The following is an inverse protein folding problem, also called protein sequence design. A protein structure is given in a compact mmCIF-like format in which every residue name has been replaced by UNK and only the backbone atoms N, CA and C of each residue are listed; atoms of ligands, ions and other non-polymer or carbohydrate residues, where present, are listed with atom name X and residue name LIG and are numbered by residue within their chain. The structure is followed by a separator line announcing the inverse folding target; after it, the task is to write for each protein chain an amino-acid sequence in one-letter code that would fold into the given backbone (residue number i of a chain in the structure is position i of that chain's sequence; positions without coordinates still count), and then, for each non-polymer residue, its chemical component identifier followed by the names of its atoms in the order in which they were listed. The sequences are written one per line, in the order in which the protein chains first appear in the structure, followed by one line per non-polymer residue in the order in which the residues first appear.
data_IF_949374143287
#
_entry.id   IF_949374143287
#
_cell.length_a   1.000
_cell.length_b   1.000
_cell.length_c   1.000
_cell.angle_alpha   90.00
_cell.angle_beta   90.00
_cell.angle_gamma   90.00
#
_symmetry.space_group_name_H-M   'P 1'
#
loop_
_entity.id
_entity.type
_entity.pdbx_description
1 polymer ?
#
# COMPACT_ATOMS: atom_id res chain seq x y z
N UNK A 1 -7.33 8.86 16.97
CA UNK A 1 -6.74 8.62 16.17
C UNK A 1 -6.88 7.26 17.21
N UNK A 2 -7.22 6.26 15.39
CA UNK A 2 -7.35 4.69 16.46
C UNK A 2 -6.35 3.81 14.91
N UNK A 3 -6.26 2.83 15.67
CA UNK A 3 -5.49 2.04 14.76
C UNK A 3 -6.81 1.21 14.04
N UNK A 4 -6.04 0.77 12.94
CA UNK A 4 -7.25 -0.27 12.06
C UNK A 4 -6.45 -1.79 12.17
N UNK A 5 -7.37 -2.25 11.66
CA UNK A 5 -6.57 -3.94 11.44
C UNK A 5 -6.39 -4.03 10.13
N UNK A 6 -5.40 -4.60 10.07
CA UNK A 6 -4.58 -4.99 8.42
C UNK A 6 -5.11 -6.07 8.09
N UNK A 7 -5.63 -6.06 6.55
CA UNK A 7 -5.74 -7.65 5.93
C UNK A 7 -4.80 -8.68 5.89
N UNK A 8 -4.47 -9.72 5.63
CA UNK A 8 -3.79 -10.58 5.33
C UNK A 8 -3.84 -11.47 4.29
N UNK A 9 -3.31 -11.29 3.29
CA UNK A 9 -3.24 -12.35 2.02
C UNK A 9 -3.07 -14.05 2.82
N UNK A 10 -3.91 -15.03 2.27
CA UNK A 10 -4.92 -14.38 1.60
C UNK A 10 -6.66 -14.32 1.32
N UNK A 11 -7.16 -13.21 2.23
CA UNK A 11 -8.04 -12.73 2.32
C UNK A 11 -8.79 -12.02 1.56
N UNK A 12 -9.76 -12.53 0.92
CA UNK A 12 -10.84 -11.84 -0.33
C UNK A 12 -10.67 -10.45 -0.31
N UNK A 13 -11.39 -10.25 0.52
CA UNK A 13 -11.16 -8.76 0.81
C UNK A 13 -10.41 -8.46 -0.01
N UNK A 14 -9.14 -8.15 0.44
CA UNK A 14 -8.04 -7.42 -0.33
C UNK A 14 -8.28 -7.50 -2.29
N UNK A 15 -8.91 -8.40 -2.54
CA UNK A 15 -9.26 -8.33 -4.24
C UNK A 15 -10.74 -7.55 -4.23
N UNK A 16 -11.01 -6.79 -3.21
CA UNK A 16 -11.91 -5.71 -3.66
C UNK A 16 -11.27 -4.52 -4.60
N UNK A 17 -12.44 -4.30 -5.57
CA UNK A 17 -11.44 -2.76 -6.54
C UNK A 17 -12.30 -1.47 -5.71
N UNK A 18 -11.62 -0.58 -5.45
CA UNK A 18 -11.97 0.47 -4.32
C UNK A 18 -12.75 1.40 -5.51
N UNK A 19 -13.94 1.72 -4.50
CA UNK A 19 -14.41 3.23 -5.85
C UNK A 19 -14.00 4.34 -4.93
N UNK A 20 -14.31 5.37 -6.27
CA UNK A 20 -13.68 7.01 -5.92
C UNK A 20 -14.38 7.38 -4.47
N UNK A 21 -13.39 8.30 -3.86
CA UNK A 21 -14.41 9.10 -3.25
C UNK A 21 -14.91 10.56 -3.66
N UNK A 22 -16.40 10.40 -3.28
CA UNK A 22 -17.02 11.63 -3.80
C UNK A 22 -16.71 12.53 -3.38
N UNK A 23 -16.90 12.90 -1.95
CA UNK A 23 -16.69 14.55 -1.24
C UNK A 23 -15.08 14.44 0.11
N UNK A 24 -14.31 14.57 -0.37
CA UNK A 24 -13.54 14.52 0.70
C UNK A 24 -14.33 16.15 1.73
N UNK A 25 -14.56 14.97 3.32
CA UNK A 25 -15.21 15.57 4.13
C UNK A 25 -14.27 15.79 5.63
N UNK A 26 -14.17 15.72 6.85
CA UNK A 26 -14.14 15.65 7.89
C UNK A 26 -13.80 13.66 8.37
N UNK A 27 -14.80 13.11 8.17
CA UNK A 27 -14.83 11.86 8.26
C UNK A 27 -13.35 11.15 7.40
N UNK A 28 -13.33 11.76 6.66
CA UNK A 28 -11.94 11.66 5.14
C UNK A 28 -11.14 11.42 5.66
N UNK A 29 -10.96 12.65 6.00
CA UNK A 29 -9.49 13.38 7.06
C UNK A 29 -9.55 12.08 8.13
N UNK A 30 -10.24 12.08 9.08
CA UNK A 30 -10.04 11.06 10.38
C UNK A 30 -9.77 9.59 10.01
N UNK A 31 -10.50 9.07 8.79
CA UNK A 31 -10.00 7.80 8.60
C UNK A 31 -8.27 7.94 7.48
N UNK A 32 -8.14 8.56 7.02
CA UNK A 32 -6.57 9.33 6.65
C UNK A 32 -5.36 9.40 7.95
N UNK A 33 -6.12 9.89 8.97
CA UNK A 33 -5.02 10.08 9.62
C UNK A 33 -4.91 8.47 10.63
N UNK A 34 -6.09 8.06 10.97
CA UNK A 34 -6.05 6.41 11.06
C UNK A 34 -5.14 5.52 10.61
N UNK A 35 -5.26 6.28 8.62
CA UNK A 35 -4.82 5.19 7.89
C UNK A 35 -3.26 5.36 8.57
N UNK A 36 -2.47 6.75 8.61
CA UNK A 36 -1.09 7.25 8.64
C UNK A 36 -0.61 6.30 10.59
N UNK A 37 -1.53 6.70 11.13
CA UNK A 37 -1.41 5.83 12.22
C UNK A 37 -0.95 4.34 12.54
N UNK A 38 -1.78 4.10 11.86
CA UNK A 38 -1.69 2.60 11.65
C UNK A 38 -0.46 1.89 10.66
N UNK A 39 -0.41 2.33 9.76
CA UNK A 39 0.76 2.51 9.01
C UNK A 39 2.31 2.74 9.66
N UNK A 40 2.27 3.82 10.73
CA UNK A 40 3.61 3.81 11.42
C UNK A 40 3.81 2.54 12.40
N UNK A 41 2.57 2.54 12.88
CA UNK A 41 2.74 1.33 13.93
C UNK A 41 3.00 0.23 13.45
N UNK A 42 2.75 -0.59 12.28
CA UNK A 42 2.77 -1.51 11.97
C UNK A 42 4.02 -2.21 11.65
N UNK A 43 5.32 -1.55 11.62
CA UNK A 43 6.09 -0.41 10.87
C UNK A 43 5.99 -0.38 9.58
N UNK A 44 5.02 0.62 8.34
CA UNK A 44 5.30 0.56 6.68
C UNK A 44 5.60 1.91 6.63
N UNK A 45 5.71 2.28 4.99
CA UNK A 45 6.04 2.96 4.46
C UNK A 45 4.68 3.24 3.57
N UNK A 46 3.97 3.02 3.55
CA UNK A 46 2.32 2.90 2.80
C UNK A 46 1.56 1.93 3.18
N UNK A 47 0.34 2.32 3.03
CA UNK A 47 -1.12 1.66 3.47
C UNK A 47 -1.98 2.12 1.98
N UNK A 48 -2.99 1.72 1.63
CA UNK A 48 -3.96 1.18 0.88
C UNK A 48 -5.15 1.14 1.73
N UNK A 49 -6.46 1.90 1.22
CA UNK A 49 -7.45 1.73 2.20
C UNK A 49 -8.29 0.31 2.19
N UNK A 50 -7.80 -0.29 1.48
CA UNK A 50 -8.20 -1.86 1.04
C UNK A 50 -8.30 -2.53 1.92
N UNK A 51 -6.27 -2.30 2.27
CA UNK A 51 -6.09 -2.92 3.23
C UNK A 51 -6.31 -3.15 4.80
N UNK A 52 -7.55 -2.10 4.42
CA UNK A 52 -7.98 -2.22 6.44
C UNK A 52 -9.32 -1.91 5.93
N UNK A 53 -9.83 -2.91 4.58
CA UNK A 53 -11.11 -3.14 4.58
C UNK A 53 -12.22 -2.07 4.12
N UNK A 54 -11.83 -1.01 3.76
CA UNK A 54 -12.45 0.08 3.32
C UNK A 54 -11.98 0.11 1.59
N UNK A 55 -13.23 0.02 0.89
CA UNK A 55 -13.35 0.16 -0.48
C UNK A 55 -13.04 1.34 -1.08
N UNK A 56 -12.34 2.76 -0.60
CA UNK A 56 -12.02 3.50 -1.44
C UNK A 56 -11.08 3.81 -1.75
N UNK A 57 -10.90 4.51 -2.62
CA UNK A 57 -9.45 4.88 -3.55
C UNK A 57 -8.66 6.24 -2.75
N UNK A 58 -7.91 5.47 -1.64
CA UNK A 58 -7.36 6.38 -0.73
C UNK A 58 -5.95 5.39 -0.58
N UNK A 59 -4.67 6.48 -0.53
CA UNK A 59 -3.56 5.83 0.18
C UNK A 59 -2.72 6.74 0.71
N UNK A 60 -1.83 6.42 1.65
CA UNK A 60 -1.28 6.95 2.31
C UNK A 60 0.24 6.34 1.90
N UNK A 61 1.39 7.45 2.36
CA UNK A 61 2.56 7.08 2.15
C UNK A 61 3.53 8.19 2.84
N UNK A 62 4.75 7.37 3.64
CA UNK A 62 5.68 8.19 3.75
C UNK A 62 7.16 7.54 3.98
N UNK A 63 7.87 7.94 2.78
CA UNK A 63 9.43 7.10 2.62
C UNK A 63 10.25 7.74 3.99
N UNK A 64 10.18 8.92 4.69
CA UNK A 64 11.42 9.56 5.24
C UNK A 64 11.28 8.33 6.69
N UNK A 65 12.74 8.61 7.07
CA UNK A 65 13.22 7.33 8.13
C UNK A 65 12.47 7.98 9.12
N UNK A 66 12.69 9.53 9.26
CA UNK A 66 12.02 10.58 10.62
C UNK A 66 10.78 10.68 10.51
N UNK A 67 9.49 10.15 9.41
CA UNK A 67 8.31 9.84 9.45
C UNK A 67 7.40 11.44 9.94
N UNK A 68 7.96 12.31 8.85
CA UNK A 68 8.14 13.60 8.93
C UNK A 68 7.53 14.13 7.71
N UNK A 69 7.54 13.04 6.54
CA UNK A 69 6.89 13.62 4.62
C UNK A 69 5.57 12.97 4.48
N UNK A 70 4.69 12.79 5.38
CA UNK A 70 3.09 12.02 5.44
C UNK A 70 2.53 12.80 3.84
N UNK A 71 2.46 11.59 3.41
CA UNK A 71 1.82 12.17 1.44
C UNK A 71 0.34 10.91 1.74
N UNK A 72 -0.69 11.70 1.25
CA UNK A 72 -1.75 11.57 1.37
C UNK A 72 -2.53 11.70 -0.45
N UNK A 73 -3.22 10.69 -0.73
CA UNK A 73 -3.50 10.91 -2.16
C UNK A 73 -4.99 10.05 -2.21
N UNK A 74 -5.97 11.15 -2.73
CA UNK A 74 -7.45 10.55 -2.67
C UNK A 74 -7.48 10.75 -4.16
N UNK A 75 -8.27 9.58 -4.37
CA UNK A 75 -8.35 9.08 -5.91
C UNK A 75 -7.28 9.30 -6.85
N UNK A 76 -6.19 8.23 -7.13
CA UNK A 76 -5.19 8.77 -7.46
C UNK A 76 -4.98 8.04 -8.75
N UNK A 77 -4.79 9.22 -9.91
CA UNK A 77 -4.35 8.64 -11.33
C UNK A 77 -3.73 8.24 -12.00
N UNK A 78 -2.60 7.51 -12.62
CA UNK A 78 -1.46 7.65 -13.20
C UNK A 78 -1.52 8.23 -14.44
N UNK A 79 -0.93 9.16 -14.27
CA UNK A 79 -1.04 10.29 -15.77
C UNK A 79 0.36 9.78 -16.53
N UNK A 80 1.36 9.33 -16.06
CA UNK A 80 2.21 8.74 -17.30
C UNK A 80 3.15 7.83 -16.16
N UNK A 81 4.03 6.51 -16.77
CA UNK A 81 4.63 5.79 -16.65
C UNK A 81 6.09 5.79 -17.46
N UNK A 82 7.26 6.04 -16.53
CA UNK A 82 8.34 6.04 -17.32
C UNK A 82 9.82 5.33 -16.98
N UNK A 83 10.49 4.86 -17.53
CA UNK A 83 11.67 3.62 -17.23
C UNK A 83 11.38 2.38 -15.95
N UNK A 84 12.30 1.41 -15.96
CA UNK A 84 11.93 0.82 -14.88
C UNK A 84 12.70 0.04 -13.86
N UNK A 85 12.21 0.13 -12.66
CA UNK A 85 13.40 -0.23 -11.52
C UNK A 85 12.64 -1.34 -11.42
N UNK A 86 13.65 -2.17 -10.73
CA UNK A 86 13.51 -3.34 -10.02
C UNK A 86 14.10 -3.47 -8.33
N UNK A 87 13.27 -3.09 -7.13
CA UNK A 87 13.25 -2.93 -5.69
C UNK A 87 12.96 -4.46 -5.18
N UNK A 88 13.33 -5.06 -4.13
CA UNK A 88 12.93 -5.78 -3.44
C UNK A 88 11.91 -5.01 -2.40
N UNK A 89 10.45 -5.71 -2.75
CA UNK A 89 9.10 -5.02 -2.27
C UNK A 89 8.60 -6.13 -0.56
N UNK A 90 8.13 -5.68 0.03
CA UNK A 90 7.26 -6.52 1.36
C UNK A 90 6.34 -5.77 1.09
N UNK A 91 4.95 -6.25 1.84
CA UNK A 91 3.94 -5.49 2.22
C UNK A 91 3.13 -5.63 3.30
N UNK A 92 2.75 -4.93 3.75
CA UNK A 92 2.08 -5.48 5.49
C UNK A 92 0.76 -6.45 5.33
N UNK A 93 0.42 -6.19 4.21
CA UNK A 93 -1.08 -7.50 4.11
C UNK A 93 -0.09 -8.56 3.27
N UNK A 94 1.36 -8.97 3.25
CA UNK A 94 2.28 -10.28 3.10
C UNK A 94 3.18 -9.94 4.07
N UNK A 95 2.96 -10.59 4.87
CA UNK A 95 4.03 -10.24 6.07
C UNK A 95 5.17 -11.10 6.25
N UNK A 96 6.27 -11.06 6.27
CA UNK A 96 7.49 -11.68 6.49
C UNK A 96 8.21 -11.77 4.76
N UNK A 97 7.49 -11.53 3.69
CA UNK A 97 7.82 -11.90 2.15
C UNK A 97 8.22 -10.92 1.55
N UNK A 98 9.51 -11.01 1.06
CA UNK A 98 10.01 -10.31 0.58
C UNK A 98 10.76 -10.54 -0.89
N UNK A 99 10.37 -9.79 -1.97
CA UNK A 99 10.77 -10.32 -3.80
C UNK A 99 10.72 -9.26 -4.21
N UNK A 100 11.54 -9.61 -5.29
CA UNK A 100 11.79 -8.61 -6.07
C UNK A 100 10.89 -8.05 -7.30
N UNK A 101 10.73 -6.89 -7.70
CA UNK A 101 9.46 -6.41 -8.32
C UNK A 101 9.81 -5.39 -9.57
N UNK A 102 9.62 -5.79 -10.79
CA UNK A 102 9.77 -5.03 -11.74
C UNK A 102 8.85 -3.72 -10.97
N UNK A 103 8.85 -2.44 -11.64
CA UNK A 103 7.65 -1.43 -11.80
C UNK A 103 8.56 0.00 -12.49
N UNK A 104 7.70 0.76 -12.99
CA UNK A 104 8.09 2.00 -13.47
C UNK A 104 9.32 2.78 -12.54
N UNK A 105 10.32 3.52 -13.30
CA UNK A 105 11.32 4.25 -12.79
C UNK A 105 10.75 5.57 -12.14
N UNK A 106 9.69 5.85 -12.76
CA UNK A 106 8.70 7.20 -12.61
C UNK A 106 7.49 7.49 -12.79
N UNK A 107 7.33 8.04 -12.51
CA UNK A 107 5.60 8.42 -12.41
C UNK A 107 4.90 9.54 -12.14
N UNK A 108 3.75 10.05 -12.84
CA UNK A 108 2.99 11.07 -12.68
C UNK A 108 2.17 10.89 -12.67
N UNK A 109 1.09 11.40 -11.31
CA UNK A 109 -0.04 11.14 -10.34
C UNK A 109 -0.88 12.27 -10.66
N UNK A 110 -2.12 12.51 -10.73
CA UNK A 110 -3.07 13.30 -10.42
C UNK A 110 -3.94 12.72 -8.99
N UNK A 111 -3.99 13.40 -8.24
CA UNK A 111 -4.79 12.92 -7.07
C UNK A 111 -5.55 14.44 -5.97
N UNK A 112 -6.61 13.89 -5.71
CA UNK A 112 -6.78 14.97 -4.74
C UNK A 112 -5.82 14.97 -3.04
N UNK A 113 -5.81 15.77 -2.51
CA UNK A 113 -4.83 15.99 -1.66
C UNK A 113 -6.13 15.97 -0.39
N UNK A 114 -5.63 16.28 1.19
CA UNK A 114 -6.19 16.17 2.30
C UNK A 114 -7.35 17.18 2.43
N UNK A 115 -7.48 18.48 1.65
CA UNK A 115 -8.19 19.45 1.49
C UNK A 115 -9.10 19.03 0.19
N UNK A 116 -9.04 18.23 -0.55
CA UNK A 116 -9.98 17.79 -1.72
C UNK A 116 -9.11 18.61 -2.66
N UNK A 117 -8.21 18.95 -2.92
CA UNK A 117 -7.58 19.73 -4.00
C UNK A 117 -6.97 18.99 -4.94
N UNK A 118 -7.51 19.09 -6.11
CA UNK A 118 -6.26 18.63 -7.31
C UNK A 118 -5.28 18.91 -7.05
N UNK A 119 -4.07 17.95 -6.78
CA UNK A 119 -2.70 17.82 -7.22
C UNK A 119 -1.72 16.71 -8.20
N UNK A 120 -1.29 17.34 -8.81
CA UNK A 120 -0.01 16.76 -9.85
C UNK A 120 1.11 16.85 -8.91
N UNK A 121 2.00 15.17 -8.98
CA UNK A 121 3.11 14.47 -8.58
C UNK A 121 4.44 14.20 -9.19
N UNK A 122 5.30 14.41 -9.40
CA UNK A 122 6.25 13.42 -10.05
C UNK A 122 6.93 12.67 -9.22
N UNK A 123 7.43 11.33 -9.38
CA UNK A 123 7.97 10.95 -8.20
C UNK A 123 8.83 9.95 -9.18
N UNK A 124 10.03 9.34 -8.57
CA UNK A 124 10.86 8.29 -8.98
C UNK A 124 11.22 7.58 -7.50
N UNK A 125 12.05 6.67 -7.79
CA UNK A 125 12.31 5.61 -7.12
C UNK A 125 11.88 4.81 -6.02
N UNK A 126 11.89 4.96 -4.75
CA UNK A 126 11.50 4.37 -3.91
C UNK A 126 9.87 4.80 -4.05
N UNK A 127 9.80 6.62 -4.08
CA UNK A 127 8.38 6.64 -4.14
C UNK A 127 7.87 6.47 -4.77
N UNK A 128 8.01 6.37 -6.09
CA UNK A 128 7.41 5.83 -7.69
C UNK A 128 7.16 4.56 -7.09
N UNK A 129 7.83 3.53 -6.82
CA UNK A 129 7.47 2.45 -6.51
C UNK A 129 6.30 2.02 -5.77
N UNK A 130 6.35 2.86 -4.08
CA UNK A 130 5.09 3.08 -3.41
C UNK A 130 4.41 3.97 -3.82
N UNK A 131 4.01 4.36 -4.63
CA UNK A 131 2.76 4.79 -5.12
C UNK A 131 2.24 4.00 -6.10
N UNK A 132 3.11 3.05 -6.86
CA UNK A 132 2.34 1.94 -7.67
C UNK A 132 2.39 0.78 -6.75
N UNK A 133 2.80 0.48 -5.48
CA UNK A 133 2.20 -0.66 -5.82
C UNK A 133 0.97 -0.49 -4.54
N UNK A 134 0.72 0.92 -4.35
CA UNK A 134 -0.69 1.06 -3.00
C UNK A 134 -1.56 1.20 -4.23
N UNK A 135 -1.60 2.06 -5.13
CA UNK A 135 -2.52 2.18 -6.33
C UNK A 135 -2.73 0.57 -6.56
N UNK A 136 -2.02 -0.48 -6.72
CA UNK A 136 -2.58 -1.62 -7.47
C UNK A 136 -3.44 -2.22 -5.83
N UNK A 137 -3.09 -1.94 -4.98
CA UNK A 137 -3.89 -2.38 -3.75
C UNK A 137 -5.41 -1.92 -4.12
N UNK A 138 -5.76 -0.94 -4.46
CA UNK A 138 -6.99 -0.08 -4.73
C UNK A 138 -7.65 -0.70 -6.59
N UNK A 139 -6.76 -1.47 -6.84
CA UNK A 139 -7.26 -2.50 -7.75
C UNK A 139 -7.46 -4.06 -7.44
N UNK A 140 -7.20 -4.07 -6.60
CA UNK A 140 -7.56 -5.62 -6.39
C UNK A 140 -6.19 -6.17 -6.39
N UNK A 141 -4.75 -5.77 -6.50
CA UNK A 141 -3.78 -6.26 -7.21
C UNK A 141 -2.59 -6.28 -5.93
N UNK A 142 -2.11 -7.22 -5.77
CA UNK A 142 -1.17 -7.69 -4.66
C UNK A 142 0.70 -7.63 -5.61
N UNK A 143 1.32 -7.66 -4.52
CA UNK A 143 2.95 -7.77 -5.51
C UNK A 143 3.25 -9.11 -5.37
N UNK A 144 2.60 -9.77 -4.68
CA UNK A 144 2.86 -11.39 -5.47
C UNK A 144 2.14 -11.35 -6.78
N UNK A 145 1.37 -11.13 -7.33
CA UNK A 145 0.39 -11.10 -8.61
C UNK A 145 1.82 -10.84 -9.47
N UNK A 146 2.67 -10.13 -9.24
CA UNK A 146 3.99 -10.39 -10.09
C UNK A 146 4.95 -11.68 -10.20
N UNK A 147 4.52 -12.40 -9.14
CA UNK A 147 5.52 -13.15 -9.18
C UNK A 147 4.97 -14.76 -9.95
N UNK A 148 5.83 -15.58 -9.98
CA UNK A 148 6.07 -17.14 -10.53
C UNK A 148 4.52 -17.65 -9.82
N UNK A 149 3.73 -18.60 -10.10
CA UNK A 149 2.39 -19.25 -9.84
C UNK A 149 3.30 -20.32 -9.28
N UNK A 150 4.57 -20.50 -8.66
CA UNK A 150 5.04 -21.56 -8.13
C UNK A 150 5.36 -20.60 -6.29
N UNK A 151 5.91 -19.44 -6.49
CA UNK A 151 6.25 -18.79 -5.62
C UNK A 151 4.88 -17.75 -4.96
N UNK A 152 3.86 -17.80 -5.92
CA UNK A 152 2.89 -17.27 -5.06
C UNK A 152 2.18 -18.27 -4.15
N UNK A 153 2.01 -19.56 -4.91
CA UNK A 153 1.50 -21.13 -3.88
C UNK A 153 2.28 -21.09 -2.97
N UNK A 154 3.55 -21.05 -3.16
CA UNK A 154 4.66 -20.89 -1.78
C UNK A 154 3.92 -19.77 -0.75
N UNK A 155 4.00 -18.95 -1.27
CA UNK A 155 3.53 -17.48 0.08
C UNK A 155 2.43 -17.97 0.67
N UNK A 156 1.15 -18.32 -0.06
CA UNK A 156 -0.13 -18.85 0.24
C UNK A 156 -0.22 -19.65 1.44
N UNK A 157 0.49 -21.26 1.06
CA UNK A 157 0.69 -21.98 1.88
C UNK A 157 1.27 -21.77 3.28
N UNK A 158 2.38 -20.41 2.80
CA UNK A 158 2.96 -20.48 4.70
C UNK A 158 2.26 -19.43 5.14
N UNK A 159 1.58 -18.40 4.61
CA UNK A 159 0.74 -17.39 5.61
C UNK A 159 -0.43 -18.39 5.74
N UNK A 160 -1.29 -18.62 4.99
CA UNK A 160 -2.63 -19.77 5.43
C UNK A 160 -1.71 -20.71 6.83
N UNK A 161 -0.90 -21.28 6.66
CA UNK A 161 -0.07 -21.93 7.87
C UNK A 161 -0.10 -21.32 9.11
N UNK A 162 0.80 -20.14 8.94
CA UNK A 162 1.13 -18.69 10.04
C UNK A 162 -0.11 -18.22 10.66
N UNK A 163 -1.63 -18.81 9.56
CA UNK A 163 -2.43 -17.63 10.36
C UNK A 163 -3.56 -18.57 11.13
N UNK A 164 -2.66 -19.95 10.89
CA UNK A 164 -3.78 -21.28 11.70
C UNK A 164 -2.72 -21.53 13.15
N UNK A 165 -1.15 -20.47 13.45
CA UNK A 165 -0.48 -20.89 14.69
C UNK A 165 -0.70 -19.19 15.11
N UNK A 166 -0.05 -19.09 16.59
CA UNK A 166 -0.02 -17.88 16.77
C UNK A 166 0.76 -17.18 16.41
N UNK A 167 0.20 -16.02 15.92
CA UNK A 167 1.64 -14.78 15.50
C UNK A 167 2.96 -14.64 16.17
N UNK A 168 4.02 -14.86 14.91
CA UNK A 168 5.38 -14.76 15.29
C UNK A 168 5.96 -13.18 14.99
N UNK A 169 6.18 -12.58 15.54
CA UNK A 169 6.85 -11.31 15.59
C UNK A 169 8.07 -10.86 14.74
N UNK A 170 7.58 -10.02 13.53
CA UNK A 170 7.97 -9.41 12.71
C UNK A 170 9.64 -9.22 12.48
N UNK A 171 10.18 -9.77 11.95
CA UNK A 171 11.52 -9.74 11.39
C UNK A 171 12.03 -8.03 10.84
N UNK A 172 13.34 -7.56 11.74
CA UNK A 172 13.29 -6.23 10.86
C UNK A 172 13.90 -6.94 9.80
N UNK A 173 13.93 -5.65 8.73
CA UNK A 173 14.17 -6.13 7.35
C UNK A 173 14.06 -4.92 6.76
N UNK A 174 14.34 -5.50 5.30
CA UNK A 174 13.99 -4.42 3.76
C UNK A 174 12.36 -3.39 4.39
N UNK A 175 11.86 -2.47 3.79
CA UNK A 175 11.05 -1.50 3.72
C UNK A 175 10.11 -2.13 3.50
N UNK A 176 8.89 -2.34 4.46
CA UNK A 176 7.54 -2.71 4.40
C UNK A 176 6.60 -1.81 3.77
N UNK A 177 6.06 -1.68 2.81
CA UNK A 177 4.97 -1.17 1.64
C UNK A 177 3.48 -1.29 2.10
#
# INVERSE_FOLDING_TARGET
MTTLNILHFPDPRLREVAQPVEHVDDGVRQFIDDMFETMYAAPGIGLAATQVNVAKRIIVIDISEEKHQPLCLINPEILNLDGVEEMEEGCLSVPGVYERVQRADRVRVRALDRDGQTVEIEADGLLAVCIQHEIDHLDGKLFVDYLSQLKRTRIRKKLEKEQRQAPAAEPAGSHVI
#
